data_IF_762104733712
#
_entry.id   IF_762104733712
#
_cell.length_a   1.000
_cell.length_b   1.000
_cell.length_c   1.000
_cell.angle_alpha   90.00
_cell.angle_beta   90.00
_cell.angle_gamma   90.00
#
_symmetry.space_group_name_H-M   'P 1'
#
loop_
_entity.id
_entity.type
_entity.pdbx_description
1 polymer ?
#
# COMPACT_ATOMS: atom_id res chain seq x y z
N UNK A 1 38.93 -25.05 -51.72
CA UNK A 1 40.16 -24.75 -50.70
C UNK A 1 39.40 -23.93 -50.02
N UNK A 2 39.30 -23.69 -48.65
CA UNK A 2 39.41 -22.78 -47.44
C UNK A 2 38.91 -23.69 -46.36
N UNK A 3 39.40 -24.59 -45.52
CA UNK A 3 39.00 -25.60 -44.36
C UNK A 3 38.98 -24.51 -43.41
N UNK A 4 37.64 -24.63 -42.64
CA UNK A 4 37.79 -24.30 -41.44
C UNK A 4 37.30 -24.55 -39.98
N UNK A 5 37.65 -25.54 -39.21
CA UNK A 5 36.94 -26.54 -38.07
C UNK A 5 35.92 -25.94 -37.24
N UNK A 6 35.25 -26.59 -36.82
CA UNK A 6 33.62 -26.00 -35.76
C UNK A 6 34.21 -26.37 -34.20
N UNK A 7 34.62 -25.34 -34.06
CA UNK A 7 35.07 -24.92 -32.70
C UNK A 7 33.93 -24.73 -31.60
N UNK A 8 33.77 -25.83 -31.15
CA UNK A 8 32.23 -25.71 -30.46
C UNK A 8 32.69 -25.30 -28.69
N UNK A 9 31.77 -24.60 -28.29
CA UNK A 9 32.09 -24.26 -27.17
C UNK A 9 30.84 -23.75 -26.20
N UNK A 10 30.31 -24.00 -24.70
CA UNK A 10 30.77 -25.32 -24.24
C UNK A 10 29.33 -25.77 -24.25
N UNK A 11 28.98 -26.74 -22.94
CA UNK A 11 27.92 -27.52 -22.26
C UNK A 11 28.17 -26.81 -21.21
N UNK A 12 26.99 -26.06 -21.35
CA UNK A 12 26.75 -26.00 -19.72
C UNK A 12 26.62 -27.21 -18.47
N UNK A 13 27.31 -26.90 -17.07
CA UNK A 13 27.73 -27.91 -16.17
C UNK A 13 26.33 -28.49 -15.85
N UNK A 14 26.36 -29.43 -15.50
CA UNK A 14 24.83 -30.34 -15.30
C UNK A 14 24.62 -29.99 -13.54
N UNK A 15 23.64 -28.96 -13.71
CA UNK A 15 22.68 -29.06 -12.28
C UNK A 15 23.34 -29.51 -11.20
N UNK A 16 24.20 -29.29 -10.65
CA UNK A 16 24.69 -29.30 -9.05
C UNK A 16 23.91 -29.13 -7.99
N UNK A 17 23.59 -27.66 -8.42
CA UNK A 17 23.15 -26.40 -8.00
C UNK A 17 21.49 -26.64 -7.43
N UNK A 18 20.95 -27.74 -8.32
CA UNK A 18 19.08 -28.42 -7.29
C UNK A 18 19.35 -29.28 -6.67
N UNK A 19 20.29 -30.02 -6.76
CA UNK A 19 20.27 -31.40 -6.13
C UNK A 19 20.33 -31.03 -4.63
N UNK A 20 21.47 -30.02 -4.32
CA UNK A 20 21.94 -29.65 -3.64
C UNK A 20 20.41 -28.77 -2.34
N UNK A 21 20.03 -27.50 -3.26
CA UNK A 21 18.94 -27.27 -2.64
C UNK A 21 17.52 -28.31 -2.10
N UNK A 22 17.26 -28.93 -3.06
CA UNK A 22 16.08 -29.87 -2.83
C UNK A 22 16.73 -30.99 -1.53
N UNK A 23 18.17 -31.48 -1.41
CA UNK A 23 18.46 -31.84 0.19
C UNK A 23 18.59 -31.00 1.20
N UNK A 24 18.83 -29.84 0.98
CA UNK A 24 18.76 -28.26 2.08
C UNK A 24 17.16 -28.58 3.28
N UNK A 25 16.01 -28.26 1.43
CA UNK A 25 14.78 -27.93 1.96
C UNK A 25 14.06 -29.25 3.01
N UNK A 26 14.37 -30.51 2.04
CA UNK A 26 14.10 -31.68 3.32
C UNK A 26 15.10 -31.84 3.94
N UNK A 27 15.76 -31.39 4.54
CA UNK A 27 16.37 -31.10 6.16
C UNK A 27 15.60 -29.90 6.79
N UNK A 28 14.92 -29.10 6.51
CA UNK A 28 14.79 -28.24 7.32
C UNK A 28 13.48 -27.98 7.68
N UNK A 29 12.84 -29.51 6.44
CA UNK A 29 10.84 -29.75 7.15
C UNK A 29 11.45 -30.58 8.12
N UNK A 30 11.94 -31.56 8.24
CA UNK A 30 12.39 -32.57 9.43
C UNK A 30 12.93 -32.05 10.72
N UNK A 31 13.42 -30.53 10.34
CA UNK A 31 13.44 -30.27 11.70
C UNK A 31 12.60 -29.33 12.09
N UNK A 32 11.48 -28.51 11.60
CA UNK A 32 10.43 -28.11 11.82
C UNK A 32 9.41 -28.79 12.59
N UNK A 33 9.65 -30.68 12.08
CA UNK A 33 9.03 -31.63 12.89
C UNK A 33 9.69 -31.65 14.06
N UNK A 34 10.62 -31.70 14.55
CA UNK A 34 11.76 -32.09 15.70
C UNK A 34 11.99 -33.78 15.32
N UNK A 35 12.39 -33.56 14.30
CA UNK A 35 12.79 -35.13 14.03
C UNK A 35 14.22 -35.46 13.12
N UNK A 36 14.95 -34.88 13.53
CA UNK A 36 16.36 -34.97 12.68
C UNK A 36 17.32 -35.50 13.55
N UNK A 37 17.90 -36.41 13.16
CA UNK A 37 19.20 -37.24 13.71
C UNK A 37 20.41 -36.60 13.71
N UNK A 38 21.11 -37.23 14.90
CA UNK A 38 22.36 -36.49 14.96
C UNK A 38 23.34 -36.52 14.06
N UNK A 39 23.02 -37.07 13.02
CA UNK A 39 23.85 -37.05 11.74
C UNK A 39 23.84 -36.19 10.67
N UNK A 40 22.20 -35.77 10.73
CA UNK A 40 21.68 -35.07 9.68
C UNK A 40 21.51 -33.55 10.31
N UNK A 41 21.51 -33.20 12.19
CA UNK A 41 22.35 -32.16 12.24
C UNK A 41 23.80 -31.66 12.10
N UNK A 42 24.29 -32.48 11.69
CA UNK A 42 25.61 -32.19 11.49
C UNK A 42 26.58 -31.89 9.77
N UNK A 43 25.27 -32.31 9.35
CA UNK A 43 24.71 -32.21 7.95
C UNK A 43 24.46 -30.77 7.74
N UNK A 44 23.41 -30.74 7.93
CA UNK A 44 22.66 -29.45 8.29
C UNK A 44 24.04 -27.88 8.54
N UNK A 45 24.49 -28.44 9.78
CA UNK A 45 25.32 -27.30 9.97
C UNK A 45 26.66 -26.94 9.09
N UNK A 46 26.69 -28.25 8.42
CA UNK A 46 27.78 -28.03 7.68
C UNK A 46 27.85 -27.08 6.08
N UNK A 47 26.36 -27.39 5.58
CA UNK A 47 25.83 -26.94 4.89
C UNK A 47 25.38 -25.79 5.28
N UNK A 48 24.92 -25.50 6.48
CA UNK A 48 25.35 -23.50 6.67
C UNK A 48 26.80 -22.70 6.76
N UNK A 49 27.41 -23.68 7.41
CA UNK A 49 29.35 -22.94 7.38
C UNK A 49 29.64 -23.12 6.19
N UNK A 50 29.38 -24.15 4.93
CA UNK A 50 30.00 -24.38 3.72
C UNK A 50 29.03 -23.21 2.80
N UNK A 51 28.20 -23.09 3.18
CA UNK A 51 27.14 -22.40 1.79
C UNK A 51 27.16 -21.01 1.50
N UNK A 52 27.02 -20.27 0.74
CA UNK A 52 27.25 -18.86 0.48
C UNK A 52 26.09 -18.17 1.23
N UNK A 53 26.34 -17.18 1.49
CA UNK A 53 25.80 -16.06 2.29
C UNK A 53 24.46 -15.77 2.27
N UNK A 54 24.14 -16.11 0.65
CA UNK A 54 22.54 -16.11 -0.12
C UNK A 54 21.94 -17.53 0.81
N UNK A 55 22.43 -18.40 1.13
CA UNK A 55 21.77 -19.72 1.60
C UNK A 55 21.15 -19.50 2.90
N UNK A 56 22.16 -18.51 3.53
CA UNK A 56 22.15 -18.01 5.66
C UNK A 56 21.37 -16.83 5.36
N UNK A 57 21.13 -16.54 4.16
CA UNK A 57 19.94 -15.00 4.38
C UNK A 57 18.41 -15.81 3.78
N UNK A 58 18.33 -16.43 2.76
CA UNK A 58 17.86 -17.21 2.46
C UNK A 58 17.04 -18.05 3.65
N UNK A 59 17.78 -18.99 4.78
CA UNK A 59 17.43 -19.35 6.00
C UNK A 59 16.52 -18.65 7.13
N UNK A 60 16.81 -17.68 6.51
CA UNK A 60 16.13 -16.25 7.87
C UNK A 60 15.27 -16.05 7.29
N UNK A 61 14.01 -16.94 8.23
CA UNK A 61 12.59 -16.95 8.25
C UNK A 61 12.48 -15.57 8.48
N UNK A 62 12.10 -14.22 8.02
CA UNK A 62 11.62 -12.94 8.67
C UNK A 62 9.92 -12.91 8.82
N UNK A 63 9.34 -13.18 9.75
CA UNK A 63 8.22 -13.02 9.99
C UNK A 63 8.07 -11.36 10.57
N UNK A 64 7.41 -10.80 9.61
CA UNK A 64 6.85 -9.70 9.88
C UNK A 64 5.42 -9.45 10.39
N UNK A 65 4.95 -8.87 11.44
CA UNK A 65 3.53 -9.30 11.76
C UNK A 65 3.38 -7.20 11.77
N UNK A 66 2.12 -6.94 11.39
CA UNK A 66 1.36 -5.98 11.13
C UNK A 66 -0.05 -5.64 12.02
N UNK A 67 -0.36 -4.67 13.01
CA UNK A 67 -1.11 -4.42 13.84
C UNK A 67 -0.86 -4.25 15.62
N UNK A 68 -2.20 -4.36 16.23
CA UNK A 68 -1.84 -4.22 17.62
C UNK A 68 -1.55 -5.03 18.41
N UNK A 69 -1.55 -6.41 18.04
CA UNK A 69 -1.92 -7.78 18.68
C UNK A 69 -0.23 -8.12 18.43
N UNK A 70 0.28 -8.96 19.27
CA UNK A 70 1.44 -9.69 18.81
C UNK A 70 0.94 -11.23 17.89
N UNK A 71 2.09 -11.88 17.76
CA UNK A 71 1.55 -12.86 16.98
C UNK A 71 1.05 -13.86 18.24
N UNK A 72 -0.10 -14.73 18.03
CA UNK A 72 -0.69 -15.57 19.06
C UNK A 72 1.05 -16.68 20.04
N UNK A 73 1.65 -16.69 19.53
CA UNK A 73 2.48 -17.96 19.69
C UNK A 73 3.57 -16.95 21.16
N UNK A 74 3.42 -15.96 20.64
CA UNK A 74 4.09 -14.79 21.74
C UNK A 74 3.06 -14.54 22.61
N UNK A 75 2.16 -14.16 22.26
CA UNK A 75 0.85 -13.67 23.06
C UNK A 75 0.26 -15.08 24.48
N UNK A 76 0.52 -16.06 24.11
CA UNK A 76 0.60 -17.45 24.75
C UNK A 76 1.40 -17.73 25.80
N UNK A 77 2.59 -16.79 25.20
CA UNK A 77 3.94 -17.47 26.66
C UNK A 77 3.57 -16.17 27.56
N UNK A 78 2.83 -15.75 27.95
CA UNK A 78 2.11 -14.47 28.66
C UNK A 78 1.28 -15.14 29.75
N UNK A 79 1.44 -14.90 30.95
CA UNK A 79 0.27 -15.22 32.07
C UNK A 79 -1.36 -14.80 32.00
N UNK A 80 -2.00 -15.22 32.38
CA UNK A 80 -3.62 -14.96 31.55
C UNK A 80 -3.51 -13.31 32.02
N UNK A 81 -3.23 -12.75 32.90
CA UNK A 81 -3.59 -11.48 33.57
C UNK A 81 -2.65 -10.58 32.15
N UNK A 82 -1.42 -10.51 32.26
CA UNK A 82 -0.82 -10.02 31.29
C UNK A 82 -1.30 -10.41 29.72
N UNK A 83 -1.85 -11.90 29.52
CA UNK A 83 -2.38 -11.53 28.13
C UNK A 83 -3.54 -11.23 27.99
N UNK A 84 -4.75 -10.77 29.20
CA UNK A 84 -5.63 -9.74 29.06
C UNK A 84 -5.71 -8.53 29.06
N UNK A 85 -4.41 -7.94 29.30
CA UNK A 85 -4.09 -6.80 29.05
C UNK A 85 -3.74 -6.34 27.87
N UNK A 86 -2.62 -7.16 27.46
CA UNK A 86 -2.28 -6.86 26.43
C UNK A 86 -3.48 -6.88 24.81
N UNK A 87 -4.33 -7.69 24.97
CA UNK A 87 -5.31 -7.70 24.50
C UNK A 87 -6.62 -6.34 24.65
N UNK A 88 -6.42 -6.09 25.84
CA UNK A 88 -7.24 -4.87 26.02
C UNK A 88 -6.95 -3.62 25.77
N UNK A 89 -5.50 -3.47 25.77
CA UNK A 89 -4.74 -2.65 25.39
C UNK A 89 -4.92 -2.23 23.49
N UNK A 90 -4.66 -3.65 22.71
CA UNK A 90 -5.03 -3.00 21.52
C UNK A 90 -6.50 -3.24 20.91
N UNK A 91 -7.73 -3.34 21.95
CA UNK A 91 -8.85 -3.12 21.66
C UNK A 91 -9.31 -1.60 22.23
N UNK A 92 -8.58 -1.17 23.15
CA UNK A 92 -8.52 0.32 23.50
C UNK A 92 -7.97 1.35 21.99
N UNK A 93 -6.56 0.75 21.20
CA UNK A 93 -6.18 1.21 20.21
C UNK A 93 -6.78 1.51 19.17
N UNK A 94 -7.54 -0.17 19.35
CA UNK A 94 -8.36 0.50 17.88
C UNK A 94 -9.65 1.26 17.91
N UNK A 95 -10.59 1.58 19.20
CA UNK A 95 -11.00 2.17 19.28
C UNK A 95 -10.62 3.30 19.07
N UNK A 96 -9.44 4.08 19.83
CA UNK A 96 -8.65 5.15 19.09
C UNK A 96 -8.87 5.69 17.97
N UNK A 97 -8.68 4.96 17.15
CA UNK A 97 -7.76 4.88 15.70
C UNK A 97 -9.40 4.63 14.99
N UNK A 98 -10.65 3.93 15.46
CA UNK A 98 -11.52 4.12 14.76
C UNK A 98 -12.16 5.47 15.58
N UNK A 99 -12.75 5.83 16.58
CA UNK A 99 -12.62 7.22 16.95
C UNK A 99 -12.08 8.47 16.11
N UNK A 100 -10.76 8.41 15.48
CA UNK A 100 -9.88 9.23 14.54
C UNK A 100 -10.08 9.28 13.69
N UNK A 101 -10.34 8.14 12.79
CA UNK A 101 -11.01 7.85 11.67
C UNK A 101 -12.19 8.65 11.43
N UNK A 102 -13.10 8.33 12.73
CA UNK A 102 -15.19 9.03 12.40
C UNK A 102 -14.55 10.64 12.69
N UNK A 103 -13.71 11.05 13.51
CA UNK A 103 -13.66 12.41 13.72
C UNK A 103 -13.11 13.21 12.67
N UNK A 104 -11.98 12.77 11.85
CA UNK A 104 -11.55 13.11 10.48
C UNK A 104 -12.52 12.90 9.09
N UNK A 105 -13.22 11.97 9.24
CA UNK A 105 -14.24 12.21 8.40
C UNK A 105 -15.51 13.14 8.17
N UNK A 106 -15.88 13.20 9.80
CA UNK A 106 -16.69 14.06 10.35
C UNK A 106 -16.23 15.07 9.88
N UNK A 107 -14.85 15.76 10.25
CA UNK A 107 -14.52 16.78 9.91
C UNK A 107 -14.14 17.13 8.39
N UNK A 108 -13.98 16.49 7.88
CA UNK A 108 -14.26 16.43 6.03
C UNK A 108 -15.19 16.52 5.35
N UNK A 109 -16.12 16.26 5.99
CA UNK A 109 -18.06 15.99 5.69
C UNK A 109 -18.47 17.41 5.93
N UNK A 110 -17.73 18.13 7.32
CA UNK A 110 -18.78 19.31 7.46
C UNK A 110 -17.48 20.48 7.50
N UNK A 111 -16.40 20.17 6.82
CA UNK A 111 -15.83 21.09 6.09
C UNK A 111 -15.81 21.35 4.14
N UNK A 112 -16.34 20.30 3.89
CA UNK A 112 -17.15 20.39 2.40
C UNK A 112 -18.68 20.99 2.63
N UNK A 113 -19.21 20.82 3.74
CA UNK A 113 -21.17 21.45 4.00
C UNK A 113 -20.67 23.00 3.90
N UNK A 114 -19.73 23.24 4.84
CA UNK A 114 -19.61 24.94 5.12
C UNK A 114 -19.20 25.23 3.67
N UNK A 115 -18.05 25.02 2.88
CA UNK A 115 -17.44 25.01 1.13
C UNK A 115 -18.72 25.50 0.64
N UNK A 116 -19.79 24.54 0.65
CA UNK A 116 -20.59 24.68 -0.29
C UNK A 116 -21.49 25.64 -0.21
N UNK A 117 -21.85 25.87 1.60
CA UNK A 117 -22.97 26.79 1.51
C UNK A 117 -22.09 28.25 1.74
N UNK A 118 -21.15 28.05 1.78
CA UNK A 118 -20.23 29.85 1.36
C UNK A 118 -20.39 30.10 -0.68
N UNK A 119 -19.98 28.64 -1.17
CA UNK A 119 -20.08 28.86 -2.49
C UNK A 119 -21.53 29.23 -2.91
N UNK A 120 -21.91 28.94 -2.94
CA UNK A 120 -23.70 29.21 -3.24
C UNK A 120 -24.36 30.44 -2.70
N UNK A 121 -23.55 31.15 -1.48
CA UNK A 121 -23.82 32.73 -0.97
C UNK A 121 -22.84 33.39 -2.08
N UNK A 122 -21.70 33.16 -2.50
CA UNK A 122 -20.86 34.33 -2.97
C UNK A 122 -21.76 34.38 -4.47
N UNK A 123 -22.04 33.08 -5.20
CA UNK A 123 -22.40 32.94 -6.56
C UNK A 123 -23.78 33.36 -6.46
N UNK A 124 -24.75 33.48 -5.36
CA UNK A 124 -25.96 34.52 -4.97
C UNK A 124 -25.83 35.59 -5.39
N UNK A 125 -24.60 36.18 -4.35
CA UNK A 125 -24.42 37.42 -4.12
C UNK A 125 -23.58 38.05 -5.83
N UNK A 126 -22.91 37.23 -6.11
CA UNK A 126 -22.23 37.77 -7.38
C UNK A 126 -23.34 37.87 -8.85
N UNK A 127 -24.12 36.90 -8.85
CA UNK A 127 -25.41 36.94 -9.96
C UNK A 127 -26.26 37.81 -9.36
N UNK A 128 -26.49 38.09 -8.02
CA UNK A 128 -27.03 39.57 -7.87
C UNK A 128 -26.82 40.69 -8.15
N UNK A 129 -25.35 40.86 -8.10
CA UNK A 129 -24.66 41.92 -8.35
C UNK A 129 -24.78 42.63 -9.79
N UNK A 130 -24.75 41.13 -10.65
CA UNK A 130 -24.67 41.46 -12.65
C UNK A 130 -26.07 41.81 -12.39
N UNK A 131 -27.00 41.74 -11.82
CA UNK A 131 -28.83 41.72 -12.14
C UNK A 131 -29.11 43.43 -12.20
N UNK A 132 -28.14 43.77 -10.34
CA UNK A 132 -28.39 45.10 -9.88
C UNK A 132 -27.53 46.20 -10.36
N UNK A 133 -26.70 45.82 -11.45
CA UNK A 133 -25.62 46.38 -12.07
C UNK A 133 -26.33 46.96 -14.19
N UNK A 134 -27.34 45.51 -14.17
CA UNK A 134 -27.58 45.74 -15.27
C UNK A 134 -28.19 47.03 -16.18
N UNK A 135 -28.87 47.48 -15.44
CA UNK A 135 -30.03 48.58 -15.91
C UNK A 135 -28.42 50.02 -15.97
N UNK A 136 -27.42 49.94 -15.43
CA UNK A 136 -26.93 51.00 -15.74
C UNK A 136 -25.74 50.59 -16.46
N UNK A 137 -25.23 49.21 -17.12
CA UNK A 137 -24.70 49.01 -17.75
C UNK A 137 -24.26 47.57 -18.04
N UNK A 138 -25.02 46.98 -19.15
CA UNK A 138 -25.16 46.25 -19.61
C UNK A 138 -24.06 45.16 -20.03
N UNK A 139 -22.41 46.29 -20.46
CA UNK A 139 -21.67 45.40 -20.35
C UNK A 139 -21.02 44.64 -19.39
N UNK A 140 -20.89 45.64 -18.29
CA UNK A 140 -20.71 45.51 -16.45
C UNK A 140 -20.85 44.27 -15.98
N UNK A 141 -22.77 44.17 -16.36
CA UNK A 141 -23.40 42.73 -15.94
C UNK A 141 -22.95 41.57 -17.00
N UNK A 142 -22.61 41.63 -17.93
CA UNK A 142 -22.38 40.48 -18.83
C UNK A 142 -20.81 39.76 -18.14
N UNK A 143 -19.90 41.14 -18.12
CA UNK A 143 -18.40 40.60 -17.43
C UNK A 143 -19.30 40.29 -16.12
N UNK A 144 -19.13 41.21 -15.12
CA UNK A 144 -19.66 40.17 -13.67
C UNK A 144 -20.58 38.06 -13.97
N UNK A 145 -21.62 38.21 -14.83
CA UNK A 145 -22.35 37.37 -14.97
C UNK A 145 -21.32 35.85 -15.15
N UNK A 146 -20.46 36.61 -16.42
CA UNK A 146 -19.72 35.46 -16.78
C UNK A 146 -18.72 34.98 -15.77
N UNK A 147 -18.14 35.88 -15.52
CA UNK A 147 -16.85 35.64 -14.57
C UNK A 147 -17.42 34.95 -13.52
N UNK A 148 -18.70 34.99 -12.99
CA UNK A 148 -18.91 33.89 -11.95
C UNK A 148 -19.55 32.95 -12.33
N UNK A 149 -20.25 32.58 -13.49
CA UNK A 149 -20.15 31.63 -13.90
C UNK A 149 -18.73 30.60 -14.54
N UNK A 150 -18.12 31.09 -14.94
CA UNK A 150 -16.66 30.53 -15.28
C UNK A 150 -16.37 30.16 -13.93
N UNK A 151 -15.95 30.86 -12.52
CA UNK A 151 -15.44 30.19 -11.44
C UNK A 151 -16.07 29.61 -10.62
N UNK A 152 -17.54 29.56 -10.98
CA UNK A 152 -18.59 28.26 -10.66
C UNK A 152 -17.93 27.01 -11.53
N UNK A 153 -17.87 26.99 -12.59
CA UNK A 153 -17.42 25.56 -13.67
C UNK A 153 -16.18 25.78 -13.28
N UNK A 154 -15.39 26.42 -12.85
CA UNK A 154 -13.98 26.35 -12.88
C UNK A 154 -13.49 25.56 -11.25
N UNK A 155 -14.09 25.63 -10.16
CA UNK A 155 -14.23 25.37 -8.83
C UNK A 155 -15.15 23.61 -8.71
N UNK A 156 -16.60 23.74 -9.31
CA UNK A 156 -17.46 22.90 -9.07
C UNK A 156 -17.04 21.64 -10.41
N UNK A 157 -16.88 21.93 -11.18
CA UNK A 157 -16.80 21.21 -12.05
C UNK A 157 -15.49 20.21 -12.65
N UNK A 158 -14.48 21.51 -12.63
CA UNK A 158 -12.67 20.68 -13.25
C UNK A 158 -12.24 19.54 -11.82
N UNK A 159 -12.53 20.16 -10.65
CA UNK A 159 -12.11 18.99 -10.19
C UNK A 159 -12.94 17.28 -10.31
N UNK A 160 -13.74 17.36 -10.77
CA UNK A 160 -14.43 16.03 -11.68
C UNK A 160 -14.14 15.50 -12.44
N UNK A 161 -13.96 16.38 -13.20
CA UNK A 161 -12.99 15.82 -14.70
C UNK A 161 -11.89 15.54 -14.51
N UNK A 162 -11.16 16.41 -13.71
CA UNK A 162 -9.87 15.67 -13.41
C UNK A 162 -9.98 14.43 -12.47
N UNK A 163 -10.71 13.80 -11.29
CA UNK A 163 -10.74 13.07 -10.99
C UNK A 163 -10.86 11.68 -11.92
N UNK A 164 -12.09 11.89 -12.85
CA UNK A 164 -12.45 11.01 -13.60
C UNK A 164 -11.02 10.68 -15.11
N UNK A 165 -10.84 11.44 -15.19
CA UNK A 165 -9.35 11.11 -16.36
C UNK A 165 -8.22 10.29 -15.64
N UNK A 166 -7.98 11.02 -14.09
CA UNK A 166 -6.71 9.65 -13.35
C UNK A 166 -7.66 8.40 -13.07
N UNK A 167 -9.11 8.00 -12.91
CA UNK A 167 -9.22 7.19 -12.82
C UNK A 167 -9.30 6.01 -14.20
N UNK A 168 -9.24 6.46 -15.08
CA UNK A 168 -9.58 6.19 -16.36
C UNK A 168 -8.06 6.21 -17.00
N UNK A 169 -6.91 6.66 -16.23
CA UNK A 169 -5.61 6.34 -16.68
C UNK A 169 -5.50 4.91 -15.64
N UNK A 170 -5.74 5.04 -14.79
CA UNK A 170 -5.30 4.06 -13.51
C UNK A 170 -5.59 2.86 -14.59
N UNK A 171 -6.98 2.64 -14.97
CA UNK A 171 -7.55 1.43 -15.88
C UNK A 171 -6.93 0.83 -17.05
N UNK A 172 -6.23 1.66 -17.61
CA UNK A 172 -5.84 1.12 -18.98
C UNK A 172 -5.13 0.12 -19.22
N UNK A 173 -5.16 -0.91 -20.46
CA UNK A 173 -4.38 -2.26 -19.88
C UNK A 173 -3.29 -2.09 -19.93
N UNK A 174 -2.76 -2.83 -19.27
CA UNK A 174 -0.83 -2.87 -18.92
C UNK A 174 -0.58 -3.45 -20.53
N UNK A 175 0.80 -2.35 -20.77
CA UNK A 175 1.36 -2.25 -21.99
C UNK A 175 2.78 -3.46 -22.45
#
# INVERSE_FOLDING_TARGET
>A
MSDRPTEGLPEDPPDAASENGGTFVALVDRLEAGSLSAEEQRRLADLLVAGPPELVMAATRHESYSGPLPHPDLLNRFDEPTRRAIVQMAVDEQMHAHRVRERGLEGAIEKDRRGQRYGVIIVVAGLGAAVAIAPFSAVAAGIIGTLDLFGMVALFVAPRILERARRSAETGPPA
#
